data_IF_736268792295
#
_entry.id   IF_736268792295
#
_cell.length_a   1.000
_cell.length_b   1.000
_cell.length_c   1.000
_cell.angle_alpha   90.00
_cell.angle_beta   90.00
_cell.angle_gamma   90.00
#
_symmetry.space_group_name_H-M   'P 1'
#
loop_
_entity.id
_entity.type
_entity.pdbx_description
1 polymer ?
#
# COMPACT_ATOMS: atom_id res chain seq x y z
N UNK A 1 -18.21 20.81 3.74
CA UNK A 1 -17.78 19.77 3.68
C UNK A 1 -19.72 18.65 3.01
N UNK A 2 -20.34 18.65 2.23
CA UNK A 2 -20.95 17.47 1.58
C UNK A 2 -21.24 16.14 2.20
N UNK A 3 -22.12 15.47 2.10
CA UNK A 3 -21.76 14.05 2.46
C UNK A 3 -21.00 13.20 1.86
N UNK A 4 -21.21 13.84 0.14
CA UNK A 4 -20.46 12.83 -0.87
C UNK A 4 -18.89 13.19 -0.25
N UNK A 5 -18.91 14.53 -0.71
CA UNK A 5 -17.17 14.93 -0.35
C UNK A 5 -16.68 14.22 1.31
N UNK A 6 -17.34 13.78 2.38
CA UNK A 6 -17.02 13.07 3.22
C UNK A 6 -16.89 11.65 2.97
N UNK A 7 -17.50 10.97 2.65
CA UNK A 7 -17.73 9.67 1.73
C UNK A 7 -16.16 9.88 0.66
N UNK A 8 -16.28 9.97 0.02
CA UNK A 8 -15.15 10.29 -0.97
C UNK A 8 -13.79 10.77 -0.28
N UNK A 9 -13.90 11.78 0.94
CA UNK A 9 -12.32 11.60 1.72
C UNK A 9 -12.23 10.34 2.63
N UNK A 10 -13.06 9.82 3.06
CA UNK A 10 -13.04 8.32 3.70
C UNK A 10 -12.24 7.56 3.16
N UNK A 11 -13.01 7.18 1.59
CA UNK A 11 -12.29 6.67 0.29
C UNK A 11 -10.76 6.63 -0.03
N UNK A 12 -10.37 8.06 0.57
CA UNK A 12 -9.44 8.39 0.02
C UNK A 12 -8.40 7.84 1.15
N UNK A 13 -8.78 8.38 2.57
CA UNK A 13 -8.21 7.84 3.53
C UNK A 13 -7.81 6.56 4.22
N UNK A 14 -9.18 6.02 3.33
CA UNK A 14 -8.69 4.13 3.17
C UNK A 14 -7.27 3.74 2.39
N UNK A 15 -7.91 4.22 1.23
CA UNK A 15 -6.64 4.21 -0.24
C UNK A 15 -4.87 4.54 0.54
N UNK A 16 -5.36 5.93 1.05
CA UNK A 16 -3.86 5.97 1.52
C UNK A 16 -2.96 4.93 2.71
N UNK A 17 -4.34 4.84 3.89
CA UNK A 17 -4.09 3.98 4.94
C UNK A 17 -3.44 2.40 4.24
N UNK A 18 -4.02 2.20 2.92
CA UNK A 18 -3.59 0.77 2.31
C UNK A 18 -2.42 1.09 1.62
N UNK A 19 -1.78 2.30 0.82
CA UNK A 19 -0.89 2.49 0.13
C UNK A 19 0.42 2.56 1.39
N UNK A 20 0.16 3.84 2.14
CA UNK A 20 0.83 3.10 3.42
C UNK A 20 1.62 2.12 4.10
N UNK A 21 0.75 1.18 4.61
CA UNK A 21 0.58 0.00 5.05
C UNK A 21 0.89 -1.44 4.18
N UNK A 22 0.23 -1.42 3.27
CA UNK A 22 0.03 -2.73 2.08
C UNK A 22 0.95 -2.26 0.88
N UNK A 23 1.17 -1.43 0.92
CA UNK A 23 2.53 -0.78 0.05
C UNK A 23 3.59 -1.36 0.54
N UNK A 24 4.04 -1.07 1.49
CA UNK A 24 5.36 -2.21 2.04
C UNK A 24 5.27 -3.11 2.10
N UNK A 25 4.16 -3.59 2.08
CA UNK A 25 4.56 -5.29 2.02
C UNK A 25 4.58 -5.77 0.59
N UNK A 26 4.08 -5.28 -0.42
CA UNK A 26 4.22 -5.23 -1.91
C UNK A 26 5.54 -4.94 -2.05
N UNK A 27 6.21 -4.05 -2.04
CA UNK A 27 7.48 -3.95 -2.11
C UNK A 27 8.40 -4.38 -1.66
N UNK A 28 7.89 -5.38 -0.46
CA UNK A 28 9.26 -5.65 0.42
C UNK A 28 9.62 -7.16 -0.50
N UNK A 29 8.26 -7.52 -1.09
CA UNK A 29 8.00 -8.76 -1.80
C UNK A 29 9.08 -8.66 -3.46
N UNK A 30 9.08 -7.16 -3.57
CA UNK A 30 9.68 -6.76 -4.79
C UNK A 30 11.67 -6.90 -4.38
N UNK A 31 11.77 -6.14 -3.11
CA UNK A 31 13.38 -6.73 -2.46
C UNK A 31 13.47 -7.67 -2.34
N UNK A 32 12.75 -9.07 -1.93
CA UNK A 32 13.09 -10.15 -1.49
C UNK A 32 13.27 -11.08 -2.84
N UNK A 33 13.02 -10.67 -3.98
CA UNK A 33 13.16 -10.81 -5.23
C UNK A 33 14.56 -10.49 -5.76
N UNK A 34 14.87 -8.94 -5.96
CA UNK A 34 16.50 -8.47 -5.95
C UNK A 34 17.40 -8.96 -5.21
N UNK A 35 16.96 -9.29 -3.56
CA UNK A 35 18.09 -10.12 -3.13
C UNK A 35 18.39 -11.66 -2.86
N UNK A 36 18.32 -12.37 -4.06
CA UNK A 36 17.99 -13.39 -4.35
C UNK A 36 19.52 -14.11 -3.82
N UNK A 37 20.42 -13.33 -3.99
CA UNK A 37 22.35 -13.33 -3.79
C UNK A 37 22.21 -12.99 -2.51
N UNK A 38 21.54 -12.35 -1.73
CA UNK A 38 21.75 -12.06 -0.47
C UNK A 38 21.17 -12.58 0.78
N UNK A 39 21.63 -13.52 1.53
CA UNK A 39 20.84 -14.15 2.43
C UNK A 39 20.70 -13.08 3.76
N UNK A 40 21.78 -12.46 4.02
CA UNK A 40 21.16 -11.11 5.10
C UNK A 40 19.68 -10.22 4.96
N UNK A 41 19.65 -9.87 4.41
CA UNK A 41 18.40 -9.23 3.47
C UNK A 41 17.18 -10.16 3.35
N UNK A 42 17.33 -11.36 2.70
CA UNK A 42 15.87 -11.60 2.88
C UNK A 42 15.37 -12.33 4.27
N UNK A 43 16.40 -12.29 4.74
CA UNK A 43 16.22 -12.88 6.16
C UNK A 43 15.68 -11.66 7.16
N UNK A 44 16.43 -10.75 6.88
CA UNK A 44 15.34 -9.44 7.34
C UNK A 44 13.75 -8.91 6.60
N UNK A 45 14.10 -9.43 5.59
CA UNK A 45 12.90 -9.03 4.83
C UNK A 45 11.77 -9.73 5.52
N UNK A 46 11.82 -11.39 5.24
CA UNK A 46 11.41 -12.69 5.87
C UNK A 46 10.85 -12.40 7.35
N UNK A 47 11.55 -11.76 8.03
CA UNK A 47 11.22 -11.50 9.51
C UNK A 47 10.13 -10.18 9.86
N UNK A 48 10.44 -9.35 8.55
CA UNK A 48 9.51 -8.36 8.55
C UNK A 48 7.78 -7.94 8.10
N UNK A 49 7.73 -9.05 7.21
CA UNK A 49 6.94 -9.71 6.17
C UNK A 49 5.85 -10.27 6.90
N UNK A 50 5.57 -10.77 8.53
CA UNK A 50 5.54 -11.48 9.37
C UNK A 50 3.47 -10.81 9.41
N UNK A 51 3.84 -10.72 10.73
CA UNK A 51 2.38 -10.40 11.50
C UNK A 51 1.02 -9.54 11.33
N UNK A 52 1.44 -8.80 10.33
CA UNK A 52 0.23 -7.78 9.81
C UNK A 52 -0.51 -7.83 8.08
N UNK A 53 -0.29 -9.06 7.63
CA UNK A 53 -0.86 -8.99 6.08
C UNK A 53 -1.90 -9.03 6.03
N UNK A 54 -2.82 -9.50 7.23
CA UNK A 54 -4.43 -9.34 7.08
C UNK A 54 -5.40 -8.16 7.33
N UNK A 55 -4.28 -7.25 8.02
CA UNK A 55 -4.72 -6.17 8.78
C UNK A 55 -4.47 -4.97 7.47
N UNK A 56 -3.32 -5.37 6.85
CA UNK A 56 -3.24 -4.39 5.36
C UNK A 56 -4.42 -4.23 4.72
N UNK A 57 -4.68 -5.49 4.15
CA UNK A 57 -5.44 -5.54 3.24
C UNK A 57 -6.88 -4.95 3.83
N UNK A 58 -7.54 -5.10 4.72
CA UNK A 58 -8.89 -4.38 5.20
C UNK A 58 -8.66 -2.93 5.00
N UNK A 59 -7.86 -2.37 4.61
CA UNK A 59 -7.88 -0.85 4.22
C UNK A 59 -8.19 -0.77 2.69
N UNK A 60 -8.13 -1.66 1.87
CA UNK A 60 -8.28 -1.33 0.40
C UNK A 60 -9.57 -2.39 0.32
N UNK A 61 -10.42 -2.82 1.69
CA UNK A 61 -11.75 -3.50 1.47
C UNK A 61 -12.61 -3.04 1.98
N UNK A 62 -12.04 -2.07 2.73
CA UNK A 62 -13.08 -0.64 3.65
C UNK A 62 -13.32 0.67 2.39
N UNK A 63 -11.85 0.99 1.73
CA UNK A 63 -12.19 1.81 0.65
C UNK A 63 -13.04 1.10 -0.45
N UNK A 64 -12.88 0.24 -1.12
CA UNK A 64 -14.06 -0.40 -2.07
C UNK A 64 -15.32 -1.40 -1.82
N UNK A 65 -15.67 -1.37 -0.18
CA UNK A 65 -17.03 -0.83 0.25
C UNK A 65 -17.34 0.32 0.51
N UNK A 66 -16.82 1.17 0.80
CA UNK A 66 -17.64 2.65 0.72
C UNK A 66 -17.72 2.82 -0.05
N UNK A 67 -16.41 2.75 -1.77
CA UNK A 67 -17.06 3.27 -2.81
C UNK A 67 -18.72 2.48 -3.64
N UNK A 68 -18.40 1.19 -3.36
CA UNK A 68 -19.55 0.24 -3.47
C UNK A 68 -20.91 0.74 -3.24
N UNK A 69 -20.99 1.12 -1.73
CA UNK A 69 -22.17 1.37 -0.69
C UNK A 69 -22.66 3.39 -0.76
N UNK A 70 -21.15 4.01 -1.19
CA UNK A 70 -21.96 5.50 -0.90
C UNK A 70 -21.83 5.94 -2.69
N UNK A 71 -21.40 5.20 -3.82
CA UNK A 71 -21.39 5.08 -4.56
C UNK A 71 -21.47 4.35 -5.93
N UNK A 72 -22.75 3.55 -5.87
CA UNK A 72 -22.79 2.49 -6.34
C UNK A 72 -22.80 2.47 -8.03
N UNK A 73 -23.17 3.57 -8.33
CA UNK A 73 -22.93 3.84 -10.06
C UNK A 73 -21.31 3.81 -10.52
N UNK A 74 -20.87 4.92 -9.83
CA UNK A 74 -18.99 4.87 -10.19
C UNK A 74 -18.45 3.77 -9.56
N UNK A 75 -18.68 2.68 -8.86
CA UNK A 75 -18.38 1.73 -8.85
C UNK A 75 -18.35 0.25 -9.67
N UNK A 76 -19.80 0.57 -9.58
CA UNK A 76 -20.17 -0.41 -11.21
C UNK A 76 -19.39 0.20 -12.61
N UNK A 77 -19.20 1.18 -12.61
CA UNK A 77 -19.04 1.60 -13.70
C UNK A 77 -17.19 1.26 -13.62
N UNK A 78 -16.61 1.67 -12.52
CA UNK A 78 -15.17 1.06 -12.30
C UNK A 78 -15.20 -0.50 -12.62
N UNK A 79 -15.75 -1.30 -12.13
CA UNK A 79 -15.42 -2.77 -12.09
C UNK A 79 -15.92 -2.94 -13.17
N UNK A 80 -16.96 -2.84 -13.94
CA UNK A 80 -16.98 -2.99 -15.20
C UNK A 80 -15.80 -2.17 -16.32
N UNK A 81 -15.33 -1.66 -16.38
CA UNK A 81 -14.07 -0.76 -16.71
C UNK A 81 -12.82 -1.78 -16.82
N UNK A 82 -12.65 -1.83 -15.76
CA UNK A 82 -11.44 -2.28 -15.21
C UNK A 82 -11.38 -3.45 -14.69
N UNK A 83 -12.17 -4.87 -15.15
CA UNK A 83 -12.35 -6.03 -14.76
C UNK A 83 -11.08 -6.68 -14.57
N UNK A 84 -10.59 -6.72 -15.16
CA UNK A 84 -9.09 -7.17 -15.93
C UNK A 84 -7.84 -6.65 -14.87
N UNK A 85 -7.30 -5.59 -14.75
CA UNK A 85 -6.80 -5.32 -13.87
C UNK A 85 -6.67 -5.74 -12.15
N UNK A 86 -8.07 -5.32 -12.06
CA UNK A 86 -9.35 -6.04 -11.08
C UNK A 86 -8.90 -7.12 -10.51
N UNK A 87 -8.99 -7.86 -11.27
CA UNK A 87 -8.90 -9.66 -11.45
C UNK A 87 -7.64 -10.11 -10.94
N UNK A 88 -6.15 -9.09 -11.73
CA UNK A 88 -5.10 -9.93 -11.70
C UNK A 88 -4.68 -9.04 -10.03
N UNK A 89 -5.04 -7.57 -9.73
CA UNK A 89 -4.69 -7.65 -8.40
C UNK A 89 -5.57 -8.52 -7.22
N UNK A 90 -6.39 -8.43 -7.78
CA UNK A 90 -6.96 -9.50 -6.24
C UNK A 90 -6.38 -11.23 -6.64
N UNK A 91 -6.08 -12.06 -7.70
CA UNK A 91 -4.99 -12.86 -7.58
C UNK A 91 -3.71 -12.50 -7.44
N UNK A 92 -3.47 -11.75 -7.30
CA UNK A 92 -1.86 -11.23 -6.39
C UNK A 92 -2.14 -11.21 -5.10
N UNK A 93 -3.23 -10.83 -4.28
CA UNK A 93 -3.42 -10.47 -3.10
C UNK A 93 -3.46 -11.70 -2.42
N UNK A 94 -4.61 -12.76 -2.80
CA UNK A 94 -5.06 -14.19 -3.02
C UNK A 94 -3.51 -14.87 -2.80
N UNK A 95 -2.56 -14.95 -4.11
CA UNK A 95 -1.62 -15.37 -3.62
C UNK A 95 -0.67 -15.39 -2.37
N UNK A 96 -0.49 -13.73 -1.87
CA UNK A 96 0.24 -13.55 -1.29
C UNK A 96 -0.39 -14.12 0.05
N UNK A 97 -1.29 -14.13 0.72
CA UNK A 97 -2.46 -14.61 1.82
C UNK A 97 -1.88 -15.69 1.39
N UNK A 98 -2.27 -16.83 0.17
CA UNK A 98 -2.26 -18.14 0.62
C UNK A 98 -0.42 -18.42 1.18
N UNK A 99 0.61 -17.78 0.06
CA UNK A 99 1.84 -18.00 0.51
C UNK A 99 2.26 -17.96 2.06
N UNK A 100 1.87 -16.85 2.33
CA UNK A 100 1.36 -16.51 4.38
C UNK A 100 1.20 -17.39 5.12
N UNK A 101 0.15 -18.44 4.52
CA UNK A 101 -0.46 -19.37 5.91
C UNK A 101 0.13 -20.48 5.20
N UNK A 102 0.61 -21.06 4.33
CA UNK A 102 1.37 -22.24 4.21
C UNK A 102 2.88 -22.00 4.42
N UNK A 103 3.22 -20.74 4.95
CA UNK A 103 4.46 -20.58 5.71
C UNK A 103 4.09 -20.72 7.29
N UNK A 104 3.09 -19.99 7.89
CA UNK A 104 2.76 -20.86 8.90
C UNK A 104 2.24 -21.35 9.36
N UNK A 105 1.21 -22.13 8.74
CA UNK A 105 0.16 -23.48 8.89
C UNK A 105 0.79 -24.59 8.18
N UNK A 106 1.21 -24.81 6.67
CA UNK A 106 2.10 -25.52 6.11
C UNK A 106 2.66 -26.38 6.70
N UNK A 107 2.36 -28.26 6.64
CA UNK A 107 3.30 -28.87 7.52
C UNK A 107 4.22 -29.47 7.23
N UNK A 108 5.23 -28.35 7.81
CA UNK A 108 6.28 -28.34 7.79
C UNK A 108 7.57 -29.68 8.12
N UNK A 109 6.27 -30.73 8.69
CA UNK A 109 6.72 -31.95 9.42
C UNK A 109 6.64 -32.93 8.68
N UNK A 110 4.98 -33.02 7.74
CA UNK A 110 5.18 -34.28 6.76
C UNK A 110 5.41 -34.36 5.60
N UNK A 111 6.09 -35.36 4.72
CA UNK A 111 6.68 -35.51 3.88
C UNK A 111 5.78 -34.88 2.20
N UNK A 112 4.10 -34.57 3.01
CA UNK A 112 3.18 -34.07 2.11
C UNK A 112 3.16 -32.79 1.88
N UNK A 113 3.68 -32.15 3.15
CA UNK A 113 3.73 -30.86 3.42
C UNK A 113 5.20 -30.10 2.60
N UNK A 114 6.31 -31.14 2.63
CA UNK A 114 7.49 -30.82 2.20
C UNK A 114 6.71 -31.14 0.47
N UNK A 115 6.25 -31.84 0.09
CA UNK A 115 5.60 -31.98 -1.50
C UNK A 115 5.15 -30.88 -2.09
N UNK A 116 4.04 -30.66 -1.37
CA UNK A 116 2.99 -29.65 -1.61
C UNK A 116 4.00 -28.11 -1.78
N UNK A 117 5.25 -28.30 -1.05
CA UNK A 117 5.69 -26.71 -0.90
C UNK A 117 6.78 -26.42 -1.55
N UNK A 118 7.20 -27.95 -2.80
CA UNK A 118 8.21 -28.22 -3.64
C UNK A 118 7.80 -28.11 -4.64
N UNK A 119 6.19 -28.50 -4.80
CA UNK A 119 5.35 -29.00 -6.48
C UNK A 119 4.61 -27.94 -6.47
N UNK A 120 4.03 -26.78 -5.37
CA UNK A 120 3.26 -25.58 -5.35
C UNK A 120 4.46 -24.64 -5.02
N UNK A 121 5.88 -24.72 -5.49
CA UNK A 121 6.50 -23.12 -5.05
C UNK A 121 5.89 -22.34 -5.83
N UNK A 122 5.08 -21.51 -4.95
CA UNK A 122 4.68 -20.20 -5.27
C UNK A 122 5.74 -18.77 -5.31
N UNK A 123 6.86 -19.04 -4.73
CA UNK A 123 7.85 -18.58 -4.52
C UNK A 123 8.19 -17.64 -6.16
N UNK A 124 8.00 -18.24 -6.93
CA UNK A 124 8.42 -17.27 -8.38
C UNK A 124 6.62 -16.90 -8.71
N UNK A 125 5.68 -17.23 -8.21
CA UNK A 125 4.37 -16.12 -8.25
C UNK A 125 4.48 -14.74 -7.56
N UNK A 126 5.22 -14.95 -6.40
CA UNK A 126 4.96 -13.95 -5.80
C UNK A 126 5.56 -12.72 -5.75
N UNK A 127 6.90 -12.82 -6.87
CA UNK A 127 7.62 -11.94 -7.40
C UNK A 127 6.51 -10.91 -8.19
N UNK A 128 6.22 -11.67 -9.68
CA UNK A 128 5.25 -10.93 -10.41
C UNK A 128 3.69 -10.31 -9.98
N UNK A 129 3.26 -11.16 -8.58
CA UNK A 129 2.29 -10.81 -7.80
C UNK A 129 2.71 -9.24 -7.14
N UNK A 130 3.98 -9.56 -6.33
CA UNK A 130 4.46 -7.88 -5.78
C UNK A 130 4.15 -6.63 -6.87
N UNK A 131 4.85 -6.82 -8.19
CA UNK A 131 4.87 -6.03 -9.13
C UNK A 131 3.32 -5.83 -9.63
N UNK A 132 2.51 -6.84 -10.10
CA UNK A 132 1.26 -6.61 -10.78
C UNK A 132 0.06 -5.85 -9.85
N UNK A 133 0.66 -6.54 -8.49
CA UNK A 133 -0.60 -5.84 -7.64
C UNK A 133 -0.67 -4.57 -7.71
N UNK A 134 0.52 -3.67 -6.83
CA UNK A 134 0.59 -2.32 -6.92
C UNK A 134 0.37 -1.55 -8.39
N UNK A 135 0.84 -2.09 -9.43
CA UNK A 135 0.86 -1.79 -11.18
C UNK A 135 -0.74 -1.82 -11.69
N UNK A 136 -1.76 -2.76 -11.29
CA UNK A 136 -3.30 -2.78 -11.59
C UNK A 136 -4.17 -1.72 -10.67
N UNK A 137 -3.36 -1.72 -9.68
CA UNK A 137 -3.98 -0.73 -8.90
C UNK A 137 -4.20 0.58 -9.32
N UNK A 138 -2.57 0.78 -9.50
CA UNK A 138 -2.16 2.35 -9.61
C UNK A 138 -2.30 2.90 -11.06
N UNK A 139 -2.28 1.42 -12.27
CA UNK A 139 -3.11 1.89 -13.51
C UNK A 139 -4.89 2.44 -13.32
N UNK A 140 -5.44 1.39 -12.58
CA UNK A 140 -6.84 2.14 -12.52
C UNK A 140 -7.54 3.58 -11.60
N UNK A 141 -6.34 3.52 -10.68
CA UNK A 141 -6.79 5.04 -9.90
C UNK A 141 -6.47 6.25 -10.88
N UNK A 142 -5.09 6.13 -11.54
CA UNK A 142 -4.80 6.71 -12.57
C UNK A 142 -5.28 7.51 -13.32
N UNK A 143 -6.19 6.36 -14.07
CA UNK A 143 -7.07 6.80 -15.27
C UNK A 143 -8.33 6.79 -15.03
N UNK A 144 -8.45 6.63 -13.65
CA UNK A 144 -9.85 6.97 -13.03
C UNK A 144 -10.03 8.42 -12.50
N UNK A 145 -8.64 8.93 -12.54
CA UNK A 145 -8.19 10.64 -11.99
C UNK A 145 -7.95 11.35 -13.60
N UNK A 146 -7.76 10.66 -14.58
CA UNK A 146 -7.34 11.23 -16.03
C UNK A 146 -8.43 11.40 -16.79
N UNK A 147 -9.71 10.65 -16.69
CA UNK A 147 -10.78 10.06 -17.74
C UNK A 147 -10.50 9.20 -18.67
N UNK A 148 -9.34 8.63 -18.74
CA UNK A 148 -8.97 7.35 -19.76
C UNK A 148 -9.72 6.20 -19.21
N UNK A 149 -10.11 5.62 -20.85
CA UNK A 149 -10.92 4.50 -20.70
C UNK A 149 -10.15 3.01 -20.53
N UNK A 150 -8.71 3.36 -20.59
CA UNK A 150 -8.23 2.04 -21.34
C UNK A 150 -7.22 1.97 -19.45
N UNK A 151 -6.58 0.85 -18.92
CA UNK A 151 -6.21 0.93 -17.79
C UNK A 151 -4.39 0.26 -18.34
N UNK A 152 -4.37 -0.20 -19.61
CA UNK A 152 -3.09 0.35 -20.86
C UNK A 152 -2.68 1.47 -21.37
N UNK A 153 -3.43 2.76 -21.33
CA UNK A 153 -3.20 4.00 -21.44
C UNK A 153 -1.99 4.58 -21.20
N UNK A 154 -1.05 5.70 -21.87
CA UNK A 154 0.33 6.43 -20.92
C UNK A 154 0.27 6.51 -19.92
N UNK A 155 -1.11 7.33 -19.30
CA UNK A 155 -1.55 7.68 -17.87
C UNK A 155 -1.70 6.54 -16.93
N UNK A 156 -2.53 5.39 -17.48
CA UNK A 156 -2.65 4.05 -16.58
C UNK A 156 -1.36 3.39 -16.32
N UNK A 157 -0.42 3.31 -17.30
CA UNK A 157 0.91 2.27 -17.27
C UNK A 157 1.95 3.28 -16.66
N UNK A 158 1.92 4.84 -16.19
CA UNK A 158 2.80 6.05 -15.65
C UNK A 158 2.17 6.04 -14.43
N UNK A 159 0.59 6.02 -13.83
CA UNK A 159 0.62 5.37 -12.79
C UNK A 159 0.20 3.80 -12.13
N UNK A 160 0.34 2.84 -12.65
CA UNK A 160 0.71 1.87 -12.17
C UNK A 160 2.60 1.81 -12.06
N UNK A 161 3.18 2.18 -12.57
CA UNK A 161 4.51 2.41 -12.63
C UNK A 161 5.09 2.99 -11.09
N UNK A 162 4.55 4.30 -11.18
CA UNK A 162 4.41 5.02 -10.28
C UNK A 162 4.32 4.13 -8.89
N UNK A 163 3.22 3.75 -8.74
CA UNK A 163 2.61 3.12 -7.82
C UNK A 163 3.64 1.84 -7.35
N UNK A 164 3.79 1.05 -8.35
CA UNK A 164 5.09 0.18 -8.42
C UNK A 164 6.41 0.64 -7.39
N UNK A 165 6.69 1.61 -7.87
CA UNK A 165 8.33 2.26 -7.13
C UNK A 165 7.69 3.42 -5.96
N UNK A 166 6.77 3.67 -5.59
CA UNK A 166 6.35 4.20 -4.15
C UNK A 166 6.27 2.73 -3.07
N UNK A 167 5.90 1.77 -3.66
CA UNK A 167 6.03 0.36 -2.69
C UNK A 167 6.74 0.09 -2.55
N UNK A 168 8.18 0.07 -3.48
CA UNK A 168 9.36 -0.14 -3.50
C UNK A 168 10.08 0.55 -2.39
N UNK A 169 9.87 2.07 -2.59
CA UNK A 169 10.47 3.09 -1.57
C UNK A 169 9.95 2.74 -0.53
N UNK A 170 9.06 2.62 0.04
CA UNK A 170 8.20 2.38 1.33
C UNK A 170 8.83 1.32 2.02
N UNK A 171 8.99 0.19 1.59
CA UNK A 171 9.49 -1.32 1.92
C UNK A 171 10.90 -0.50 2.27
N UNK A 172 11.67 -0.17 1.54
CA UNK A 172 13.04 0.27 1.45
C UNK A 172 13.56 0.82 2.88
N UNK A 173 12.06 1.97 3.56
CA UNK A 173 12.11 3.20 4.35
C UNK A 173 12.00 2.02 5.72
N UNK A 174 11.14 1.05 5.60
CA UNK A 174 10.33 0.12 6.59
C UNK A 174 11.70 -0.53 7.32
N UNK A 175 12.26 -1.12 5.92
CA UNK A 175 13.05 -2.66 6.23
C UNK A 175 14.08 -1.90 7.05
N UNK A 176 14.54 -0.80 6.48
CA UNK A 176 16.08 -0.20 7.42
C UNK A 176 15.76 -0.26 8.78
N UNK A 177 14.56 0.27 9.56
CA UNK A 177 14.42 -0.01 10.60
C UNK A 177 14.21 -1.69 11.18
N UNK A 178 13.81 -2.41 10.48
CA UNK A 178 13.89 -3.99 11.28
C UNK A 178 15.35 -4.07 10.87
N UNK A 179 16.17 -3.75 9.91
CA UNK A 179 17.41 -4.47 9.76
C UNK A 179 17.99 -3.43 10.97
N UNK A 180 18.10 -2.34 11.80
CA UNK A 180 18.43 -1.58 12.82
C UNK A 180 18.13 -2.70 13.81
N UNK A 181 17.21 -2.98 13.82
CA UNK A 181 16.89 -3.57 15.21
C UNK A 181 17.18 -5.40 15.14
N UNK A 182 17.56 -5.91 13.84
CA UNK A 182 18.73 -6.56 13.83
C UNK A 182 19.93 -6.84 14.15
N UNK A 183 20.56 -5.60 14.22
CA UNK A 183 21.54 -4.91 14.57
C UNK A 183 22.90 -5.23 13.66
N UNK A 184 22.71 -5.88 12.08
CA UNK A 184 23.01 -5.88 11.04
C UNK A 184 23.07 -4.18 10.38
N UNK A 185 24.62 -3.81 10.54
CA UNK A 185 24.99 -2.64 9.75
C UNK A 185 24.89 -2.56 8.69
N UNK A 186 25.84 -4.44 7.91
CA UNK A 186 25.90 -4.10 6.32
C UNK A 186 24.27 -4.63 5.99
N UNK A 187 23.50 -4.93 6.18
CA UNK A 187 22.31 -4.93 5.69
C UNK A 187 21.26 -3.66 5.75
N UNK A 188 22.00 -3.24 6.83
CA UNK A 188 21.39 -1.47 6.74
C UNK A 188 21.16 -0.97 6.02
N UNK A 189 23.08 -0.74 5.50
CA UNK A 189 23.38 -0.06 4.75
C UNK A 189 23.13 -0.35 3.03
N UNK A 190 22.72 -1.45 3.07
CA UNK A 190 21.84 -2.04 1.53
C UNK A 190 20.46 -1.32 1.82
N UNK A 191 19.81 -1.66 2.89
CA UNK A 191 18.27 -1.09 2.61
C UNK A 191 18.46 0.72 2.16
N UNK A 192 19.62 1.40 3.14
CA UNK A 192 19.78 3.02 3.00
C UNK A 192 19.74 2.99 1.39
N UNK A 193 20.85 2.81 0.74
CA UNK A 193 20.99 2.76 -0.89
C UNK A 193 19.45 2.23 -1.47
N UNK A 194 18.56 1.26 -1.12
CA UNK A 194 17.39 1.01 -1.59
C UNK A 194 16.72 1.81 -1.61
N UNK A 195 16.63 2.86 -0.14
CA UNK A 195 15.51 3.53 -0.09
C UNK A 195 16.25 4.96 -1.12
N UNK A 196 17.52 5.12 -1.44
CA UNK A 196 17.82 6.49 -1.50
C UNK A 196 17.63 6.22 -3.41
N UNK A 197 18.13 4.82 -3.70
CA UNK A 197 17.68 4.95 -4.98
C UNK A 197 16.50 4.71 -5.65
N UNK A 198 15.87 4.12 -5.08
CA UNK A 198 14.15 4.04 -5.24
C UNK A 198 13.60 5.16 -4.61
N UNK A 199 14.02 6.01 -3.93
CA UNK A 199 13.05 7.59 -3.44
C UNK A 199 13.25 8.70 -4.74
N UNK A 200 14.71 8.78 -5.27
CA UNK A 200 15.64 9.31 -6.37
C UNK A 200 14.48 9.03 -7.65
N UNK A 201 14.33 7.66 -7.95
CA UNK A 201 13.68 6.83 -9.11
C UNK A 201 12.42 7.39 -8.91
N UNK A 202 11.58 6.95 -7.49
CA UNK A 202 10.00 7.66 -7.75
C UNK A 202 10.08 9.42 -8.00
N UNK A 203 10.89 10.73 -7.46
CA UNK A 203 11.38 11.83 -7.82
C UNK A 203 10.80 12.02 -8.67
N UNK A 204 12.43 11.36 -9.52
CA UNK A 204 12.61 11.60 -11.05
C UNK A 204 11.01 11.16 -12.21
N UNK A 205 10.62 10.22 -12.08
CA UNK A 205 9.29 9.47 -12.44
C UNK A 205 8.27 10.30 -11.92
N UNK A 206 7.75 10.58 -10.64
CA UNK A 206 6.64 11.10 -10.29
C UNK A 206 6.45 12.67 -10.96
N UNK A 207 7.74 13.76 -10.92
CA UNK A 207 7.68 15.20 -11.30
C UNK A 207 7.34 15.48 -12.46
N UNK A 208 8.09 14.67 -13.90
CA UNK A 208 7.53 15.16 -15.05
C UNK A 208 6.02 14.47 -14.96
N UNK A 209 5.76 13.33 -15.09
CA UNK A 209 4.43 12.84 -15.34
C UNK A 209 3.33 13.42 -14.47
N UNK A 210 3.74 14.43 -13.31
CA UNK A 210 2.52 14.88 -12.47
C UNK A 210 2.42 16.41 -13.57
N UNK A 211 3.74 16.93 -14.46
CA UNK A 211 3.43 18.05 -14.97
C UNK A 211 2.55 18.11 -16.16
N UNK A 212 3.11 16.58 -16.72
CA UNK A 212 2.76 16.49 -18.28
C UNK A 212 0.68 16.02 -18.56
N UNK A 213 0.82 15.43 -16.86
CA UNK A 213 -0.97 15.11 -16.28
C UNK A 213 -1.60 16.53 -16.23
N UNK A 214 -0.61 17.61 -16.28
CA UNK A 214 -1.49 18.94 -16.26
C UNK A 214 -1.84 18.68 -14.64
N UNK A 215 -1.62 18.53 -13.28
CA UNK A 215 -1.66 18.34 -11.87
C UNK A 215 -1.53 19.65 -11.21
N UNK A 216 -2.45 20.97 -11.10
CA UNK A 216 -2.36 21.69 -10.76
C UNK A 216 -2.68 21.69 -9.12
N UNK A 217 -2.79 20.92 -8.62
CA UNK A 217 -2.90 20.70 -7.27
C UNK A 217 -1.95 21.28 -6.48
N UNK A 218 -1.69 21.84 -5.60
CA UNK A 218 -0.64 22.48 -4.12
C UNK A 218 0.07 21.16 -3.65
N UNK A 219 -0.96 19.82 -3.76
CA UNK A 219 -0.13 18.58 -2.75
C UNK A 219 0.99 18.36 -3.69
N UNK A 220 0.64 18.42 -4.43
CA UNK A 220 2.09 18.12 -5.85
C UNK A 220 2.94 18.64 -5.04
N UNK A 221 3.31 19.98 -4.79
CA UNK A 221 4.62 20.69 -4.52
C UNK A 221 4.97 19.99 -2.78
N UNK A 222 3.69 19.91 -2.12
CA UNK A 222 4.09 19.27 -0.89
C UNK A 222 4.42 18.01 -0.99
N UNK A 223 4.13 17.27 -1.90
CA UNK A 223 4.82 15.97 -1.88
C UNK A 223 5.87 16.28 -2.62
N UNK A 224 6.96 17.10 -3.35
CA UNK A 224 8.12 16.78 -3.77
C UNK A 224 9.39 17.75 -2.83
N UNK A 225 8.80 18.66 -1.85
CA UNK A 225 9.24 18.86 -0.74
C UNK A 225 9.24 18.37 -0.12
N UNK A 226 8.40 17.29 0.86
CA UNK A 226 8.32 16.22 1.47
C UNK A 226 9.42 14.93 0.69
N UNK A 227 9.35 14.06 -0.28
CA UNK A 227 9.96 13.30 -1.06
C UNK A 227 11.58 13.48 -1.08
N UNK A 228 11.71 15.06 -1.41
CA UNK A 228 12.79 15.27 -0.87
C UNK A 228 13.94 15.81 0.54
N UNK A 229 12.53 15.72 1.25
CA UNK A 229 13.23 16.06 2.66
C UNK A 229 13.51 14.85 2.80
N UNK A 230 12.84 13.44 2.67
CA UNK A 230 13.20 12.06 2.81
C UNK A 230 14.05 11.80 2.48
N UNK A 231 14.66 11.80 1.39
CA UNK A 231 15.86 11.51 1.27
C UNK A 231 17.05 12.30 2.08
N UNK A 232 17.31 13.61 2.53
CA UNK A 232 17.93 13.69 3.33
C UNK A 232 17.77 13.42 4.49
N UNK A 233 16.99 13.03 4.95
CA UNK A 233 16.47 12.07 6.24
C UNK A 233 16.89 10.87 6.35
N UNK A 234 17.33 10.29 5.54
CA UNK A 234 17.19 8.75 5.37
C UNK A 234 19.49 8.98 4.90
N UNK A 235 19.87 10.13 4.43
CA UNK A 235 21.10 10.56 4.49
C UNK A 235 21.73 10.81 6.29
N UNK A 236 20.68 11.34 6.59
CA UNK A 236 21.22 12.26 7.98
C UNK A 236 20.54 11.05 8.49
N UNK A 237 20.22 10.04 8.59
CA UNK A 237 19.92 8.77 9.75
C UNK A 237 18.86 8.82 10.74
N UNK A 238 17.78 9.50 10.12
CA UNK A 238 16.92 10.42 10.93
C UNK A 238 15.48 9.11 10.70
N UNK A 239 15.45 7.98 10.89
CA UNK A 239 14.50 6.66 10.19
C UNK A 239 13.01 7.22 10.58
N UNK A 240 13.32 7.22 11.80
CA UNK A 240 11.85 7.36 12.31
C UNK A 240 11.06 9.22 11.65
N UNK A 241 11.61 10.09 11.40
CA UNK A 241 11.54 11.05 10.65
C UNK A 241 10.76 10.87 8.80
N UNK A 242 11.97 9.86 8.21
CA UNK A 242 11.58 9.59 6.98
C UNK A 242 9.94 9.16 6.52
N UNK A 243 9.96 8.34 7.96
CA UNK A 243 8.20 7.89 7.26
C UNK A 243 7.30 8.46 7.64
N UNK A 244 7.66 9.47 8.35
CA UNK A 244 6.79 10.45 8.77
C UNK A 244 6.31 11.31 7.01
N UNK A 245 7.61 11.85 6.85
CA UNK A 245 7.81 13.12 5.28
C UNK A 245 7.38 11.51 3.88
N UNK A 246 8.07 10.48 3.96
CA UNK A 246 7.40 9.59 2.90
C UNK A 246 6.24 9.55 2.89
N UNK A 247 5.25 9.21 4.00
CA UNK A 247 3.67 9.13 4.27
C UNK A 247 3.47 10.29 3.93
N UNK A 248 4.22 11.78 4.62
CA UNK A 248 3.32 13.27 3.83
C UNK A 248 3.46 13.10 2.09
N UNK A 249 4.37 13.16 1.67
CA UNK A 249 4.81 12.79 0.55
C UNK A 249 3.89 11.84 -0.65
N UNK A 250 3.64 10.86 0.07
CA UNK A 250 2.15 9.72 -0.54
C UNK A 250 1.46 10.26 -0.70
N UNK A 251 0.68 10.75 0.67
CA UNK A 251 -0.24 10.87 0.82
C UNK A 251 -1.31 12.09 -0.20
N UNK A 252 -0.17 12.96 -0.09
CA UNK A 252 -0.09 14.57 -0.93
C UNK A 252 -0.17 14.08 -2.52
N UNK A 253 0.64 13.21 -3.07
CA UNK A 253 0.36 12.73 -4.40
C UNK A 253 -0.82 12.29 -4.69
N UNK A 254 -1.74 11.14 -3.70
CA UNK A 254 -2.94 10.74 -3.82
C UNK A 254 -3.73 11.25 -4.44
N UNK A 255 -3.85 12.40 -2.78
CA UNK A 255 -5.19 13.15 -2.62
C UNK A 255 -4.74 14.14 -4.14
N UNK A 256 -3.44 14.73 -4.32
CA UNK A 256 -3.28 16.24 -5.40
C UNK A 256 -4.07 15.11 -6.96
N UNK A 257 -4.06 13.87 -7.12
CA UNK A 257 -4.38 13.00 -8.19
C UNK A 257 -5.81 12.90 -7.88
N UNK A 258 -6.62 12.42 -7.19
CA UNK A 258 -7.96 12.36 -6.92
C UNK A 258 -8.28 14.00 -7.11
N UNK A 259 -7.95 14.66 -6.79
CA UNK A 259 -8.45 16.47 -6.86
C UNK A 259 -8.60 17.01 -8.72
N UNK A 260 -8.35 15.75 -9.95
CA UNK A 260 -8.13 15.73 -10.85
C UNK A 260 -9.79 14.85 -11.19
N UNK A 261 -10.20 14.34 -10.94
CA UNK A 261 -11.03 13.05 -11.24
C UNK A 261 -12.48 13.71 -11.30
N UNK A 262 -12.83 14.01 -12.32
CA UNK A 262 -13.98 14.56 -12.56
C UNK A 262 -15.58 13.78 -12.08
N UNK A 263 -15.50 13.39 -11.53
CA UNK A 263 -16.87 12.70 -10.83
C UNK A 263 -17.91 13.49 -10.31
N UNK A 264 -18.84 12.74 -11.07
CA UNK A 264 -20.42 13.21 -10.28
C UNK A 264 -20.19 12.59 -8.92
N UNK A 265 -20.07 12.94 -8.04
CA UNK A 265 -20.12 12.71 -6.73
C UNK A 265 -21.25 12.75 -6.21
N UNK A 266 -22.26 14.00 -6.30
CA UNK A 266 -23.37 14.39 -5.83
C UNK A 266 -24.85 13.64 -6.52
N UNK A 267 -24.22 13.25 -7.77
CA UNK A 267 -25.53 12.55 -8.75
C UNK A 267 -25.42 10.92 -8.47
N UNK A 268 -23.97 10.36 -8.50
CA UNK A 268 -23.65 9.16 -8.47
C UNK A 268 -24.00 8.50 -6.76
N UNK A 269 -24.55 9.82 -5.67
CA UNK A 269 -24.80 9.44 -4.31
C UNK A 269 -25.88 8.32 -4.15
N UNK A 270 -25.31 7.22 -3.27
CA UNK A 270 -26.51 6.58 -2.36
C UNK A 270 -27.48 7.31 -1.80
N UNK A 271 -29.03 6.94 -1.28
CA UNK A 271 -29.92 7.15 -1.04
C UNK A 271 -29.41 7.94 0.99
N UNK A 272 -29.75 8.62 1.36
CA UNK A 272 -29.20 9.32 2.48
C UNK A 272 -29.46 8.53 4.05
N UNK A 273 -30.42 7.24 3.61
CA UNK A 273 -30.69 6.18 4.77
C UNK A 273 -29.59 5.48 5.20
N UNK A 274 -29.04 4.86 3.68
CA UNK A 274 -27.99 3.57 3.20
C UNK A 274 -26.14 4.36 3.65
N UNK A 275 -26.61 6.14 3.28
CA UNK A 275 -25.06 6.69 3.94
C UNK A 275 -25.06 6.98 5.69
N UNK A 276 -26.08 7.20 6.11
CA UNK A 276 -26.49 7.27 7.16
C UNK A 276 -26.31 6.16 8.53
N UNK A 277 -26.91 4.84 7.81
CA UNK A 277 -26.14 3.43 7.82
C UNK A 277 -24.80 3.37 8.20
N UNK A 278 -24.52 3.72 6.94
CA UNK A 278 -22.68 3.36 6.43
C UNK A 278 -21.77 4.27 7.28
N UNK A 279 -21.62 5.17 7.74
CA UNK A 279 -21.55 6.81 8.69
C UNK A 279 -21.63 6.01 10.15
N UNK A 280 -23.00 5.51 10.62
CA UNK A 280 -22.81 5.13 11.68
C UNK A 280 -22.09 3.56 12.22
N UNK A 281 -22.28 2.84 11.22
CA UNK A 281 -21.43 1.73 11.00
C UNK A 281 -19.55 2.02 11.20
N UNK A 282 -19.48 2.72 10.84
CA UNK A 282 -18.22 3.21 10.39
C UNK A 282 -17.63 3.82 11.95
N UNK A 283 -18.44 4.39 12.00
CA UNK A 283 -18.10 5.17 13.67
C UNK A 283 -18.37 4.11 14.96
N UNK A 284 -18.91 2.93 14.80
CA UNK A 284 -19.18 1.77 15.56
C UNK A 284 -17.81 1.12 15.46
N UNK A 285 -17.59 0.82 14.22
CA UNK A 285 -16.28 -0.41 13.77
C UNK A 285 -15.38 0.91 14.09
N UNK A 286 -14.84 2.17 13.90
CA UNK A 286 -13.89 2.95 14.59
C UNK A 286 -13.72 2.61 15.93
N UNK A 287 -14.83 2.98 16.65
CA UNK A 287 -14.58 2.91 17.97
C UNK A 287 -14.20 1.52 18.59
N UNK A 288 -14.63 0.63 18.35
CA UNK A 288 -14.61 -1.12 18.32
C UNK A 288 -12.94 -0.96 18.08
N UNK A 289 -12.66 -0.98 16.99
CA UNK A 289 -11.14 -0.99 16.56
C UNK A 289 -10.05 -0.13 18.07
N UNK A 290 -10.46 1.22 17.78
CA UNK A 290 -9.78 2.05 19.19
C UNK A 290 -9.48 1.25 20.13
N UNK A 291 -10.58 0.89 20.74
CA UNK A 291 -10.75 0.06 21.76
C UNK A 291 -10.04 -1.03 22.12
N UNK A 292 -10.10 -1.94 20.73
CA UNK A 292 -8.80 -3.47 20.55
C UNK A 292 -7.59 -3.08 20.42
N UNK A 293 -7.37 -1.65 19.97
CA UNK A 293 -6.02 -1.28 19.47
C UNK A 293 -5.35 -0.99 21.05
N UNK A 294 -6.15 -0.08 21.96
CA UNK A 294 -5.72 0.02 23.45
C UNK A 294 -5.87 -0.81 24.43
N UNK A 295 -6.53 -2.17 24.12
CA UNK A 295 -6.34 -2.92 24.72
C UNK A 295 -5.07 -3.81 24.65
N UNK A 296 -5.09 -3.95 23.00
CA UNK A 296 -3.69 -4.73 22.73
C UNK A 296 -2.32 -4.24 23.38
N UNK A 297 -2.34 -2.41 23.46
CA UNK A 297 -0.95 -2.09 23.37
C UNK A 297 -0.94 -2.16 25.24
N UNK A 298 -2.46 -2.44 26.18
CA UNK A 298 -1.83 -2.25 27.50
C UNK A 298 -1.61 -4.05 28.23
N UNK A 299 -1.97 -4.64 26.82
CA UNK A 299 -1.28 -6.19 27.18
C UNK A 299 -0.11 -6.56 27.05
N UNK A 300 0.66 -6.15 25.82
CA UNK A 300 2.16 -5.88 25.55
C UNK A 300 2.75 -5.06 26.48
N UNK A 301 2.43 -4.38 27.25
CA UNK A 301 3.44 -3.17 27.94
C UNK A 301 3.75 -3.97 29.36
N UNK A 302 2.65 -4.54 29.83
CA UNK A 302 2.14 -5.54 30.75
C UNK A 302 3.12 -6.54 30.79
N UNK A 303 3.09 -7.72 29.81
CA UNK A 303 3.88 -8.91 29.51
C UNK A 303 5.36 -8.19 29.45
N UNK A 304 5.64 -6.87 29.51
CA UNK A 304 7.18 -6.85 29.34
C UNK A 304 7.63 -6.27 30.30
N UNK A 305 6.93 -6.20 31.17
CA UNK A 305 6.52 -5.86 32.77
C UNK A 305 6.96 -6.54 33.62
N UNK A 306 6.28 -8.32 33.27
CA UNK A 306 6.45 -9.22 34.33
C UNK A 306 7.59 -10.22 33.55
N UNK A 307 8.43 -9.90 32.75
CA UNK A 307 10.13 -10.70 32.47
C UNK A 307 10.90 -9.36 33.16
N UNK A 308 10.83 -8.59 33.14
CA UNK A 308 11.62 -7.96 34.10
C UNK A 308 11.92 -8.27 35.65
#
# INVERSE_FOLDING_TARGET
MTRADLAFGLILAGLSAYLLFGGADFGAGLWHLLSRDRPGDRRVIERAVGPMWEAHHAWLALALLLAWTAFPPIFNDMVDAYRVPLVIAAAGIAARGATSALDRFGPRRTAVGRFLSRRFRIEPLLGPASLLTPFCLGAVATTIATGEASWMSVTGIYGGALTTMLCAYFAAVHLIWNARKAGDRDVLLHFQGYAIVSGVAVGLFAMPGALALGVRSPLILVSAAAGLLSIVLVVRRRYLAVRVSGAVAVVSVLWGAASMAHLDLDGALAHGSVLDAEFTALAVGATAFAVAMAWLHVLFQRQSATKA
#
